data_IF_390561348066
#
_entry.id   IF_390561348066
#
_cell.length_a   1.000
_cell.length_b   1.000
_cell.length_c   1.000
_cell.angle_alpha   90.00
_cell.angle_beta   90.00
_cell.angle_gamma   90.00
#
_symmetry.space_group_name_H-M   'P 1'
#
loop_
_entity.id
_entity.type
_entity.pdbx_description
1 polymer ?
#
# COMPACT_ATOMS: atom_id res chain seq x y z
N UNK A 1 13.43 -0.55 11.87
CA UNK A 1 15.25 0.36 11.47
C UNK A 1 15.73 0.03 10.40
N UNK A 2 15.34 0.27 8.73
CA UNK A 2 15.71 0.11 7.79
C UNK A 2 16.93 0.38 7.82
N UNK A 3 17.57 -0.11 6.48
CA UNK A 3 19.07 -0.10 6.16
C UNK A 3 19.59 0.97 5.66
N UNK A 4 18.88 2.21 6.21
CA UNK A 4 19.30 3.36 4.80
C UNK A 4 20.57 4.15 5.26
N UNK A 5 21.19 4.07 6.31
CA UNK A 5 21.88 5.26 6.87
C UNK A 5 23.85 4.72 6.32
N UNK A 6 23.99 3.31 6.24
CA UNK A 6 25.07 3.28 5.75
C UNK A 6 25.71 3.18 4.38
N UNK A 7 24.93 3.15 2.97
CA UNK A 7 25.25 3.50 1.83
C UNK A 7 24.42 4.72 1.09
N UNK A 8 24.09 5.50 1.74
CA UNK A 8 23.69 7.06 1.13
C UNK A 8 22.70 6.68 -0.06
N UNK A 9 21.69 5.82 -0.08
CA UNK A 9 20.68 5.37 -0.93
C UNK A 9 19.41 5.83 -0.33
N UNK A 10 18.66 5.70 -1.16
CA UNK A 10 17.25 6.36 -0.61
C UNK A 10 15.63 4.92 -1.23
N UNK A 11 15.13 4.73 -0.77
CA UNK A 11 14.33 3.67 -0.93
C UNK A 11 13.25 4.41 -1.53
N UNK A 12 12.52 3.72 -2.64
CA UNK A 12 11.15 4.04 -3.68
C UNK A 12 10.71 3.12 -3.38
N UNK A 13 9.66 2.66 -2.38
CA UNK A 13 8.57 1.73 -2.24
C UNK A 13 7.55 1.88 -3.92
N UNK A 14 7.08 0.77 -4.65
CA UNK A 14 5.96 0.97 -5.71
C UNK A 14 4.70 0.31 -5.04
N UNK A 15 3.53 0.54 -5.24
CA UNK A 15 2.51 0.07 -5.19
C UNK A 15 1.88 0.47 -3.87
N UNK A 16 3.01 1.80 -3.40
CA UNK A 16 2.26 2.29 -1.97
C UNK A 16 1.03 2.15 -1.44
N UNK A 17 0.15 2.29 -2.50
CA UNK A 17 -1.75 2.97 -2.48
C UNK A 17 -2.40 1.16 -2.87
N UNK A 18 -1.97 0.35 -3.06
CA UNK A 18 -2.50 -0.87 -3.33
C UNK A 18 -2.93 -1.31 -4.59
N UNK A 19 -2.27 -0.59 -5.45
CA UNK A 19 -3.26 -0.21 -6.40
C UNK A 19 -4.59 0.70 -7.00
N UNK A 20 -4.68 1.15 -5.43
CA UNK A 20 -6.00 2.45 -5.71
C UNK A 20 -7.04 1.55 -4.97
N UNK A 21 -6.13 0.27 -3.73
CA UNK A 21 -7.38 -0.43 -3.30
C UNK A 21 -8.00 0.38 -1.67
N UNK A 22 -6.54 1.03 -1.54
CA UNK A 22 -6.46 1.67 -0.07
C UNK A 22 -6.96 2.71 -0.29
N UNK A 23 -8.16 2.47 0.11
CA UNK A 23 -9.67 4.24 -0.60
C UNK A 23 -10.83 4.20 0.90
N UNK A 24 -11.50 5.33 0.97
CA UNK A 24 -12.42 5.08 2.04
C UNK A 24 -13.86 4.48 1.51
N UNK A 25 -15.04 4.06 2.32
CA UNK A 25 -16.00 3.65 1.92
C UNK A 25 -16.77 4.23 1.22
N UNK A 26 -16.33 5.88 1.49
CA UNK A 26 -17.11 6.42 0.54
C UNK A 26 -16.85 6.14 -0.97
N UNK A 27 -15.59 6.42 -1.14
CA UNK A 27 -14.88 6.23 -2.56
C UNK A 27 -15.00 4.55 -2.93
N UNK A 28 -15.36 3.53 -2.33
CA UNK A 28 -15.45 2.47 -3.19
C UNK A 28 -17.11 2.35 -3.71
N UNK A 29 -18.14 2.87 -2.80
CA UNK A 29 -19.72 3.77 -3.44
C UNK A 29 -19.75 4.19 -4.58
N UNK A 30 -18.50 4.87 -4.23
CA UNK A 30 -18.86 6.45 -5.96
C UNK A 30 -17.99 5.09 -7.26
N UNK A 31 -17.35 4.38 -6.75
CA UNK A 31 -16.69 3.59 -7.93
C UNK A 31 -18.14 2.86 -8.61
N UNK A 32 -18.46 1.71 -7.33
CA UNK A 32 -19.95 1.05 -7.67
C UNK A 32 -20.57 1.97 -8.57
N UNK A 33 -21.17 2.95 -8.12
CA UNK A 33 -22.27 3.81 -8.64
C UNK A 33 -21.76 4.22 -10.14
N UNK A 34 -20.72 4.59 -10.58
CA UNK A 34 -20.19 5.21 -11.63
C UNK A 34 -19.65 3.84 -12.77
N UNK A 35 -18.80 2.80 -12.21
CA UNK A 35 -18.63 1.65 -12.59
C UNK A 35 -17.00 2.01 -13.00
N UNK A 36 -16.33 3.10 -12.35
CA UNK A 36 -14.73 3.10 -11.83
C UNK A 36 -14.00 2.01 -11.07
N UNK A 37 -14.18 0.53 -12.27
CA UNK A 37 -13.44 -0.03 -11.44
C UNK A 37 -11.72 -0.32 -11.41
N UNK A 38 -11.61 0.72 -11.11
CA UNK A 38 -9.86 0.47 -10.33
C UNK A 38 -8.69 -0.07 -11.50
N UNK A 39 -7.76 -0.56 -11.11
CA UNK A 39 -6.97 -1.36 -11.91
C UNK A 39 -7.47 -2.67 -11.77
N UNK A 40 -7.37 -3.60 -12.70
CA UNK A 40 -7.95 -5.23 -13.02
C UNK A 40 -6.72 -5.70 -13.27
N UNK A 41 -5.08 -5.66 -13.45
CA UNK A 41 -4.45 -6.23 -14.02
C UNK A 41 -4.06 -7.80 -12.95
N UNK A 42 -4.79 -7.40 -11.94
CA UNK A 42 -4.57 -8.68 -10.72
C UNK A 42 -5.85 -9.11 -10.35
N UNK A 43 -6.83 -9.13 -10.96
CA UNK A 43 -8.32 -9.72 -11.11
C UNK A 43 -9.15 -8.11 -10.55
N UNK A 44 -10.53 -8.80 -9.63
CA UNK A 44 -11.59 -8.22 -9.57
C UNK A 44 -10.84 -6.85 -8.87
N UNK A 45 -11.66 -5.75 -9.11
CA UNK A 45 -11.29 -4.44 -8.33
C UNK A 45 -11.86 -4.04 -7.00
N UNK A 46 -12.92 -4.44 -6.65
CA UNK A 46 -13.06 -4.60 -5.23
C UNK A 46 -12.30 -4.87 -4.46
N UNK A 47 -12.57 -4.22 -3.00
CA UNK A 47 -11.53 -4.61 -1.67
C UNK A 47 -11.49 -5.69 -1.45
N UNK A 48 -10.48 -6.41 -1.12
CA UNK A 48 -10.79 -7.68 0.13
C UNK A 48 -10.97 -7.03 1.53
N UNK A 49 -11.18 -7.97 2.56
CA UNK A 49 -11.55 -8.10 3.92
C UNK A 49 -10.37 -7.20 4.58
N UNK A 50 -8.92 -7.72 4.37
CA UNK A 50 -7.41 -6.68 4.78
C UNK A 50 -7.61 -5.74 4.44
N UNK A 51 -8.20 -5.03 3.05
CA UNK A 51 -7.55 -4.34 2.53
C UNK A 51 -8.80 -2.92 2.91
N UNK A 52 -10.01 -3.47 3.23
CA UNK A 52 -10.85 -3.01 4.26
C UNK A 52 -10.43 -2.71 5.40
N UNK A 53 -10.16 -3.90 6.14
CA UNK A 53 -9.88 -3.64 7.23
C UNK A 53 -8.48 -2.41 7.34
N UNK A 54 -7.66 -2.33 6.86
CA UNK A 54 -6.50 -1.45 6.69
C UNK A 54 -6.74 -0.18 6.11
N UNK A 55 -7.65 -0.21 5.25
CA UNK A 55 -8.29 1.08 4.85
C UNK A 55 -9.02 2.13 5.90
N UNK A 56 -9.61 1.54 6.82
CA UNK A 56 -10.09 2.05 8.07
C UNK A 56 -9.27 2.45 8.80
N UNK A 57 -8.08 1.58 8.94
CA UNK A 57 -7.15 2.07 10.02
C UNK A 57 -6.50 3.05 9.34
N UNK A 58 -5.82 2.98 8.34
CA UNK A 58 -5.83 4.17 7.72
C UNK A 58 -5.97 5.31 7.60
N UNK A 59 -7.61 5.19 7.93
CA UNK A 59 -8.58 6.63 8.04
C UNK A 59 -8.68 7.15 9.45
N UNK A 60 -8.51 6.13 10.18
CA UNK A 60 -8.04 6.28 11.60
C UNK A 60 -6.99 7.53 12.24
N UNK A 61 -5.81 6.72 11.70
CA UNK A 61 -4.36 7.18 11.73
C UNK A 61 -3.94 8.74 11.11
N UNK A 62 -4.76 8.84 9.79
CA UNK A 62 -4.47 9.94 8.94
C UNK A 62 -4.79 11.33 9.87
N UNK A 63 -4.96 11.28 10.84
CA UNK A 63 -5.44 12.57 12.03
C UNK A 63 -4.34 12.93 12.57
N UNK A 64 -3.01 12.31 12.99
CA UNK A 64 -1.67 12.92 13.88
C UNK A 64 -0.74 12.66 12.77
N UNK A 65 0.58 13.33 13.18
CA UNK A 65 1.52 14.23 12.37
C UNK A 65 3.02 13.80 12.41
N UNK A 66 3.96 13.28 11.68
CA UNK A 66 5.19 13.20 11.43
C UNK A 66 6.07 12.87 10.30
N UNK A 67 6.93 13.09 9.86
CA UNK A 67 7.84 12.71 8.48
C UNK A 67 8.66 11.92 8.12
N UNK A 68 8.86 11.07 7.57
CA UNK A 68 10.36 9.89 7.64
C UNK A 68 11.23 10.19 6.72
N UNK A 69 12.42 11.28 6.57
CA UNK A 69 13.36 11.12 5.62
C UNK A 69 13.94 9.89 4.53
N UNK A 70 14.18 9.85 3.51
CA UNK A 70 14.72 9.00 2.92
C UNK A 70 13.85 7.68 2.15
N UNK A 71 13.07 7.60 2.53
CA UNK A 71 11.62 7.29 1.70
C UNK A 71 10.68 8.02 0.57
N UNK A 72 11.05 7.45 -0.66
CA UNK A 72 10.25 8.64 -1.76
C UNK A 72 9.06 7.52 -2.53
N UNK A 73 7.56 7.48 -2.16
CA UNK A 73 6.97 6.46 -2.34
C UNK A 73 6.91 7.07 -4.21
N UNK A 74 6.69 6.35 -4.62
CA UNK A 74 6.18 6.17 -6.39
C UNK A 74 4.73 6.12 -6.19
N UNK A 75 3.74 7.06 -6.87
CA UNK A 75 2.46 7.22 -6.67
C UNK A 75 2.06 7.24 -7.90
N UNK A 76 0.63 6.52 -7.95
CA UNK A 76 0.59 6.71 -9.51
C UNK A 76 -0.54 7.11 -9.38
N UNK A 77 -0.83 7.19 -10.43
CA UNK A 77 -2.41 8.14 -10.60
C UNK A 77 -3.19 8.70 -11.96
N UNK A 78 -4.49 8.25 -12.23
CA UNK A 78 -4.46 7.77 -13.97
C UNK A 78 -5.61 9.65 -13.92
N UNK A 79 -6.01 10.14 -12.88
CA UNK A 79 -6.63 11.54 -12.96
C UNK A 79 -5.90 12.67 -12.52
N UNK A 80 -6.21 13.93 -13.15
CA UNK A 80 -5.54 15.05 -12.07
C UNK A 80 -5.90 15.28 -10.83
N UNK A 81 -7.29 14.75 -10.31
CA UNK A 81 -7.41 14.57 -8.72
C UNK A 81 -6.45 13.97 -7.61
N UNK A 82 -5.68 13.06 -8.48
CA UNK A 82 -4.93 12.14 -7.78
C UNK A 82 -3.55 12.53 -7.37
N UNK A 83 -3.44 13.68 -8.30
CA UNK A 83 -1.96 14.60 -8.38
C UNK A 83 -1.96 15.62 -7.60
N UNK A 84 -3.63 16.03 -6.85
CA UNK A 84 -3.86 16.96 -6.29
C UNK A 84 -3.40 16.22 -4.89
N UNK A 85 -4.25 15.30 -4.85
CA UNK A 85 -4.21 14.58 -3.36
C UNK A 85 -3.07 13.94 -3.24
N UNK A 86 -2.13 14.01 -4.15
CA UNK A 86 -0.62 12.77 -3.67
C UNK A 86 -0.15 14.48 -3.23
N UNK A 87 -0.07 15.72 -3.91
CA UNK A 87 0.71 16.81 -3.32
C UNK A 87 0.19 17.00 -1.46
N UNK A 88 -1.11 17.06 -1.40
CA UNK A 88 -1.97 17.05 -0.24
C UNK A 88 -1.32 16.49 0.67
N UNK A 89 -1.11 14.94 0.56
CA UNK A 89 -0.15 14.17 1.02
C UNK A 89 1.41 14.25 1.51
N UNK A 90 1.83 14.90 0.77
CA UNK A 90 3.56 15.31 1.04
C UNK A 90 3.51 15.97 2.74
N UNK A 91 2.17 16.65 3.14
CA UNK A 91 1.93 17.86 4.64
C UNK A 91 1.16 16.23 5.69
N UNK A 92 0.99 15.43 5.27
CA UNK A 92 0.79 13.47 6.05
C UNK A 92 1.97 13.55 6.70
N UNK A 93 2.12 12.84 7.60
CA UNK A 93 3.02 12.73 8.87
C UNK A 93 2.44 11.33 9.75
N UNK A 94 2.80 10.48 10.79
CA UNK A 94 2.73 9.37 11.22
C UNK A 94 3.74 9.62 12.49
N UNK A 95 3.00 8.98 13.89
CA UNK A 95 3.70 9.01 15.33
C UNK A 95 4.16 7.43 15.32
N UNK A 96 5.15 7.67 16.16
CA UNK A 96 5.41 5.32 16.15
C UNK A 96 4.31 4.63 17.04
N UNK A 97 3.71 5.36 17.73
CA UNK A 97 2.43 4.46 18.46
C UNK A 97 1.51 4.14 17.16
N UNK A 98 0.90 4.90 15.97
CA UNK A 98 0.23 4.98 15.16
C UNK A 98 0.59 3.94 14.43
N UNK A 99 2.39 3.86 13.58
CA UNK A 99 3.06 2.93 13.08
C UNK A 99 2.74 1.46 13.88
N UNK A 100 3.01 1.58 14.95
CA UNK A 100 2.54 0.25 15.95
C UNK A 100 1.02 -0.43 15.46
N UNK A 101 0.41 0.84 15.34
CA UNK A 101 -1.00 0.74 15.23
C UNK A 101 -1.42 -0.15 13.77
N UNK A 102 -1.02 0.20 12.86
CA UNK A 102 -0.87 0.12 11.77
C UNK A 102 -0.11 -1.27 11.45
N UNK A 103 0.91 -1.28 11.89
CA UNK A 103 1.65 -2.80 11.98
C UNK A 103 1.18 -4.22 12.38
N UNK A 104 0.23 -3.38 13.89
CA UNK A 104 -1.39 -4.46 13.94
C UNK A 104 -2.35 -4.97 13.83
N UNK A 105 -2.38 -4.11 12.54
CA UNK A 105 -4.07 -4.43 11.61
C UNK A 105 -3.76 -5.74 10.66
N UNK A 106 -2.91 -5.99 10.08
CA UNK A 106 -2.89 -7.52 9.32
C UNK A 106 -1.45 -8.07 9.32
N UNK A 107 -0.87 -9.01 9.42
CA UNK A 107 0.27 -9.84 9.46
C UNK A 107 1.44 -9.15 7.96
N UNK A 108 2.54 -9.11 8.61
CA UNK A 108 2.91 -8.58 7.54
C UNK A 108 3.65 -9.27 6.16
N UNK A 109 3.01 -9.27 5.09
CA UNK A 109 3.45 -9.95 3.78
C UNK A 109 4.98 -9.28 3.14
N UNK A 110 5.64 -10.14 3.38
CA UNK A 110 6.92 -9.89 1.76
C UNK A 110 6.38 -9.76 0.53
N UNK A 111 5.36 -10.31 0.13
CA UNK A 111 4.74 -10.08 -1.12
C UNK A 111 5.35 -10.29 -2.84
N UNK A 112 5.08 -9.72 -3.57
CA UNK A 112 6.13 -9.87 -4.69
C UNK A 112 7.49 -8.83 -4.85
N UNK A 113 8.42 -9.40 -5.03
CA UNK A 113 8.84 -10.54 -6.00
C UNK A 113 8.68 -11.79 -4.99
N UNK A 114 9.07 -11.56 -3.57
CA UNK A 114 9.60 -12.92 -3.03
C UNK A 114 8.74 -14.04 -3.00
N UNK A 115 7.52 -13.51 -2.90
CA UNK A 115 6.00 -14.90 -3.19
C UNK A 115 6.50 -15.76 -4.23
N UNK A 116 6.64 -14.82 -5.10
CA UNK A 116 6.67 -15.22 -6.85
C UNK A 116 8.07 -16.03 -6.47
N UNK A 117 9.06 -15.46 -6.60
CA UNK A 117 10.16 -16.34 -6.20
C UNK A 117 10.24 -17.65 -5.58
N UNK A 118 10.12 -17.39 -4.39
CA UNK A 118 10.28 -18.82 -3.38
C UNK A 118 9.08 -19.60 -4.09
N UNK A 119 7.86 -19.34 -4.30
CA UNK A 119 6.42 -20.08 -4.72
C UNK A 119 7.43 -21.13 -5.82
N UNK A 120 8.21 -20.60 -6.56
CA UNK A 120 8.92 -21.09 -8.10
C UNK A 120 9.63 -22.09 -7.78
N UNK A 121 10.59 -21.52 -6.60
CA UNK A 121 11.32 -23.03 -5.97
C UNK A 121 10.93 -24.06 -5.20
N UNK A 122 9.55 -23.64 -4.55
CA UNK A 122 9.29 -24.96 -4.16
C UNK A 122 8.49 -25.71 -5.26
N UNK A 123 7.70 -25.45 -6.29
CA UNK A 123 7.45 -26.53 -7.42
C UNK A 123 8.62 -27.39 -7.80
N UNK A 124 9.61 -26.36 -8.01
CA UNK A 124 10.65 -27.03 -8.39
C UNK A 124 10.94 -28.36 -7.80
N UNK A 125 11.16 -27.97 -6.31
CA UNK A 125 11.90 -28.76 -5.32
C UNK A 125 10.75 -30.48 -5.04
N UNK A 126 9.37 -30.18 -5.62
CA UNK A 126 8.57 -31.00 -4.71
C UNK A 126 8.24 -32.15 -5.89
N UNK A 127 8.59 -31.42 -7.33
CA UNK A 127 8.23 -32.85 -8.40
C UNK A 127 9.50 -33.39 -9.21
N UNK A 128 10.70 -33.40 -8.06
CA UNK A 128 11.41 -34.37 -8.27
C UNK A 128 11.93 -34.94 -6.83
N UNK A 129 10.82 -36.55 -7.05
CA UNK A 129 11.02 -37.51 -5.89
C UNK A 129 9.75 -38.34 -6.73
#
# INVERSE_FOLDING_TARGET
MCAEVEVGLALAPWSVLAAGRLRTDEEEERHQTTGENGHMIHGNWERTEDEVKMSRALEKVAKDIGKTPYVFPILGGRKVENLVENLEALNISISDEQIEELESVIPFDVGFPVAMLVSSYFVTTCNGS
#
